data_IF_005245473597
#
_entry.id   IF_005245473597
#
_cell.length_a   1.000
_cell.length_b   1.000
_cell.length_c   1.000
_cell.angle_alpha   90.00
_cell.angle_beta   90.00
_cell.angle_gamma   90.00
#
_symmetry.space_group_name_H-M   'P 1'
#
loop_
_entity.id
_entity.type
_entity.pdbx_description
1 polymer ?
#
# COMPACT_ATOMS: atom_id res chain seq x y z
N UNK A 1 2.62 -22.45 -19.50
CA UNK A 1 1.06 -22.53 -18.43
C UNK A 1 2.12 -23.83 -17.70
N UNK A 2 1.88 -24.13 -16.36
CA UNK A 2 2.29 -24.88 -15.55
C UNK A 2 1.47 -26.19 -15.52
N UNK A 3 2.05 -27.58 -15.59
CA UNK A 3 1.09 -28.83 -15.60
C UNK A 3 0.04 -28.65 -14.38
N UNK A 4 0.35 -28.47 -13.71
CA UNK A 4 -0.93 -28.34 -12.60
C UNK A 4 -1.53 -27.27 -12.69
N UNK A 5 -1.76 -26.15 -12.90
CA UNK A 5 -2.59 -25.66 -13.43
C UNK A 5 -3.43 -26.14 -14.40
N UNK A 6 -3.11 -26.43 -15.80
CA UNK A 6 -3.86 -27.30 -16.53
C UNK A 6 -4.48 -28.32 -16.37
N UNK A 7 -4.26 -29.42 -15.18
CA UNK A 7 -5.29 -30.51 -14.42
C UNK A 7 -5.94 -30.17 -14.07
N UNK A 8 -5.98 -28.47 -13.14
CA UNK A 8 -6.94 -28.08 -12.17
C UNK A 8 -8.18 -27.78 -13.45
N UNK A 9 -7.61 -27.04 -14.37
CA UNK A 9 -8.77 -26.07 -15.03
C UNK A 9 -9.85 -26.62 -14.97
N UNK A 10 -10.21 -27.85 -15.31
CA UNK A 10 -11.80 -28.42 -15.72
C UNK A 10 -12.18 -28.82 -14.43
N UNK A 11 -11.74 -28.92 -13.40
CA UNK A 11 -12.08 -29.17 -12.13
C UNK A 11 -12.94 -28.02 -11.73
N UNK A 12 -11.64 -26.81 -11.75
CA UNK A 12 -12.13 -25.20 -11.77
C UNK A 12 -13.52 -24.84 -12.58
N UNK A 13 -13.20 -25.11 -13.39
CA UNK A 13 -14.82 -24.42 -14.27
C UNK A 13 -16.18 -25.57 -13.43
N UNK A 14 -16.14 -26.66 -13.22
CA UNK A 14 -16.89 -27.40 -13.08
C UNK A 14 -17.25 -26.85 -11.14
N UNK A 15 -16.41 -26.33 -10.59
CA UNK A 15 -16.67 -26.04 -9.24
C UNK A 15 -17.34 -24.45 -9.27
N UNK A 16 -16.74 -23.87 -10.41
CA UNK A 16 -17.48 -22.68 -10.77
C UNK A 16 -18.91 -22.89 -10.82
N UNK A 17 -19.42 -23.50 -11.66
CA UNK A 17 -20.69 -24.02 -12.47
C UNK A 17 -21.92 -24.41 -10.79
N UNK A 18 -20.75 -25.55 -9.94
CA UNK A 18 -21.59 -25.74 -8.96
C UNK A 18 -21.60 -24.92 -7.92
N UNK A 19 -21.10 -23.53 -7.75
CA UNK A 19 -20.86 -22.71 -6.64
C UNK A 19 -21.89 -21.24 -7.61
N UNK A 20 -22.19 -21.86 -8.81
CA UNK A 20 -23.13 -20.43 -8.87
C UNK A 20 -24.37 -19.71 -8.06
N UNK A 21 -24.12 -18.50 -7.98
CA UNK A 21 -25.08 -17.23 -7.45
C UNK A 21 -24.60 -17.61 -5.62
N UNK A 22 -23.81 -18.69 -4.94
CA UNK A 22 -23.59 -18.64 -3.86
C UNK A 22 -21.75 -17.97 -3.56
N UNK A 23 -20.98 -18.50 -4.13
CA UNK A 23 -19.40 -18.27 -3.94
C UNK A 23 -19.23 -17.76 -5.29
N UNK A 24 -18.62 -16.27 -5.99
CA UNK A 24 -17.44 -16.54 -7.07
C UNK A 24 -16.33 -16.79 -7.46
N UNK A 25 -16.42 -18.01 -8.10
CA UNK A 25 -14.83 -18.50 -8.14
C UNK A 25 -14.47 -17.81 -9.70
N UNK A 26 -12.51 -17.47 -9.41
CA UNK A 26 -12.41 -16.91 -10.21
C UNK A 26 -10.90 -17.01 -10.32
N UNK A 27 -10.17 -16.90 -11.88
CA UNK A 27 -8.58 -17.33 -11.67
C UNK A 27 -7.95 -15.84 -12.25
N UNK A 28 -6.58 -15.81 -11.80
CA UNK A 28 -5.54 -15.05 -11.66
C UNK A 28 -4.65 -15.48 -12.71
N UNK A 29 -4.26 -14.87 -14.00
CA UNK A 29 -2.84 -15.27 -14.74
C UNK A 29 -1.62 -14.70 -13.54
N UNK A 30 -1.18 -15.44 -13.28
CA UNK A 30 -0.18 -14.99 -12.10
C UNK A 30 1.04 -14.06 -12.77
N UNK A 31 1.55 -14.74 -14.03
CA UNK A 31 2.66 -13.98 -14.76
C UNK A 31 2.52 -12.80 -15.51
N UNK A 32 0.88 -12.52 -14.64
CA UNK A 32 0.45 -11.04 -15.85
C UNK A 32 0.56 -10.38 -14.73
N UNK A 33 0.38 -10.84 -13.91
CA UNK A 33 -0.24 -10.27 -12.27
C UNK A 33 0.82 -9.83 -11.10
N UNK A 34 2.40 -10.12 -11.43
CA UNK A 34 3.10 -10.02 -10.45
C UNK A 34 3.39 -9.47 -9.14
N UNK A 35 2.36 -8.22 -9.36
CA UNK A 35 2.53 -6.77 -8.07
C UNK A 35 1.71 -8.08 -7.21
N UNK A 36 0.21 -8.35 -7.46
CA UNK A 36 -0.89 -8.92 -6.92
C UNK A 36 -0.46 -10.03 -6.36
N UNK A 37 0.64 -11.43 -7.01
CA UNK A 37 0.92 -12.60 -6.30
C UNK A 37 2.39 -11.96 -5.06
N UNK A 38 2.73 -11.02 -5.71
CA UNK A 38 4.28 -10.29 -4.68
C UNK A 38 3.09 -10.24 -3.17
N UNK A 39 1.77 -9.07 -3.65
CA UNK A 39 0.80 -8.60 -2.25
C UNK A 39 0.34 -9.77 -1.61
N UNK A 40 0.10 -10.83 -2.36
CA UNK A 40 -0.47 -12.11 -1.78
C UNK A 40 0.18 -13.33 -1.24
N UNK A 41 1.31 -13.03 -1.48
CA UNK A 41 2.19 -13.87 -1.31
C UNK A 41 2.47 -15.38 -1.76
N UNK A 42 2.37 -15.10 -2.94
CA UNK A 42 1.61 -16.83 -3.83
C UNK A 42 2.95 -17.33 -4.33
N UNK A 43 4.01 -17.91 -3.53
CA UNK A 43 5.39 -18.64 -4.37
C UNK A 43 4.95 -19.92 -5.22
N UNK A 44 3.83 -20.53 -5.29
CA UNK A 44 3.63 -21.87 -5.44
C UNK A 44 2.51 -21.48 -6.85
N UNK A 45 2.35 -22.26 -7.61
CA UNK A 45 1.37 -22.71 -8.70
C UNK A 45 0.95 -24.50 -8.82
N UNK A 46 -0.55 -24.57 -8.82
CA UNK A 46 -1.60 -23.71 -8.65
C UNK A 46 -1.94 -23.11 -6.70
N UNK A 47 -2.05 -21.64 -6.55
CA UNK A 47 -2.42 -21.41 -5.20
C UNK A 47 -3.63 -21.36 -5.34
N UNK A 48 -4.69 -22.00 -3.94
CA UNK A 48 -6.25 -21.47 -4.20
C UNK A 48 -6.33 -20.42 -2.44
N UNK A 49 -7.44 -19.21 -3.23
CA UNK A 49 -7.07 -18.61 -1.76
C UNK A 49 -8.62 -18.29 -2.04
N UNK A 50 -9.28 -18.62 -0.36
CA UNK A 50 -10.68 -18.34 -0.38
C UNK A 50 -10.37 -16.77 0.84
N UNK A 51 -11.37 -16.09 -0.04
CA UNK A 51 -11.79 -14.68 0.38
C UNK A 51 -13.08 -14.68 1.05
N UNK A 52 -13.66 -14.08 1.82
CA UNK A 52 -15.00 -13.86 2.63
C UNK A 52 -14.72 -12.59 3.88
N UNK A 53 -14.99 -11.64 3.96
CA UNK A 53 -15.53 -10.92 4.97
C UNK A 53 -14.37 -10.20 5.23
N UNK A 54 -13.20 -9.57 3.75
CA UNK A 54 -12.32 -9.07 4.77
C UNK A 54 -11.36 -9.89 4.54
N UNK A 55 -11.51 -11.34 5.35
CA UNK A 55 -10.76 -12.55 5.35
C UNK A 55 -10.27 -13.43 4.62
N UNK A 56 -8.76 -14.01 4.33
CA UNK A 56 -8.08 -14.94 3.43
C UNK A 56 -7.50 -16.04 3.95
N UNK A 57 -8.13 -17.12 3.63
CA UNK A 57 -7.58 -18.44 4.08
C UNK A 57 -7.00 -19.22 2.49
N UNK A 58 -5.95 -19.84 3.02
CA UNK A 58 -4.91 -20.82 1.91
C UNK A 58 -5.83 -22.20 2.08
N UNK A 59 -6.02 -22.22 0.74
CA UNK A 59 -6.42 -23.79 0.83
C UNK A 59 -4.93 -25.00 1.23
N UNK A 60 -4.73 -25.53 1.59
CA UNK A 60 -3.75 -26.42 1.68
C UNK A 60 -4.29 -27.91 1.68
N UNK A 61 -5.72 -28.19 1.94
CA UNK A 61 -6.14 -29.40 2.06
C UNK A 61 -5.71 -30.72 0.73
N UNK A 62 -4.69 -30.32 0.39
CA UNK A 62 -3.97 -31.92 -0.73
C UNK A 62 -5.00 -32.32 -2.05
N UNK A 63 -5.97 -32.86 -1.55
CA UNK A 63 -6.74 -33.00 -2.83
C UNK A 63 -8.08 -31.88 -3.55
N UNK A 64 -7.45 -31.80 -4.78
CA UNK A 64 -7.98 -30.94 -5.30
C UNK A 64 -9.40 -31.30 -6.24
N UNK A 65 -10.00 -32.13 -5.66
CA UNK A 65 -11.41 -32.65 -6.17
C UNK A 65 -12.60 -31.69 -5.97
N UNK A 66 -13.40 -31.79 -6.78
CA UNK A 66 -14.62 -30.57 -7.33
C UNK A 66 -15.11 -31.15 -5.71
N UNK A 67 -15.56 -31.83 -5.06
CA UNK A 67 -16.33 -32.67 -3.69
C UNK A 67 -15.20 -31.63 -2.98
N UNK A 68 -14.09 -31.62 -2.67
CA UNK A 68 -13.01 -31.32 -1.51
C UNK A 68 -13.49 -29.61 -1.77
N UNK A 69 -12.78 -29.23 -2.64
CA UNK A 69 -13.11 -27.57 -3.05
C UNK A 69 -14.51 -26.85 -2.97
N UNK A 70 -15.92 -27.91 -3.28
CA UNK A 70 -17.01 -27.47 -2.78
C UNK A 70 -16.92 -27.43 -1.03
N UNK A 71 -16.94 -28.33 -0.04
CA UNK A 71 -17.10 -28.39 1.06
C UNK A 71 -15.88 -27.86 1.78
N UNK A 72 -14.91 -27.25 1.03
CA UNK A 72 -14.23 -26.28 1.79
C UNK A 72 -14.67 -24.73 1.51
N UNK A 73 -15.29 -24.47 0.35
CA UNK A 73 -15.98 -23.20 0.43
C UNK A 73 -16.98 -23.09 0.99
N UNK A 74 -17.76 -24.15 1.29
CA UNK A 74 -19.00 -23.91 1.89
C UNK A 74 -19.45 -24.16 3.18
N UNK A 75 -17.68 -24.97 3.79
CA UNK A 75 -17.77 -24.76 5.56
C UNK A 75 -16.60 -24.92 5.90
N UNK A 76 -15.96 -26.22 5.46
CA UNK A 76 -13.89 -26.19 5.52
C UNK A 76 -13.41 -25.12 6.16
N UNK A 77 -13.59 -24.10 5.32
CA UNK A 77 -12.79 -22.71 5.44
C UNK A 77 -12.74 -22.42 6.97
N UNK A 78 -13.60 -22.73 7.50
CA UNK A 78 -13.81 -22.26 9.53
C UNK A 78 -12.58 -23.34 10.34
N UNK A 79 -12.17 -24.12 9.79
CA UNK A 79 -11.29 -25.20 10.35
C UNK A 79 -9.64 -24.82 10.01
N UNK A 80 -9.46 -24.12 8.75
CA UNK A 80 -8.62 -23.56 8.43
C UNK A 80 -8.06 -22.02 8.81
N UNK A 81 -7.01 -22.08 9.39
CA UNK A 81 -6.32 -20.32 10.28
C UNK A 81 -6.64 -19.59 9.12
N UNK A 82 -6.94 -18.69 9.33
CA UNK A 82 -7.00 -17.16 8.44
C UNK A 82 -5.58 -16.78 8.25
N UNK A 83 -5.01 -16.53 7.02
CA UNK A 83 -4.00 -15.74 6.33
C UNK A 83 -3.32 -14.08 7.39
N UNK A 84 -2.47 -14.17 8.48
CA UNK A 84 -2.37 -12.82 9.15
C UNK A 84 -2.90 -11.95 8.08
N UNK A 85 -3.61 -10.84 9.01
CA UNK A 85 -4.24 -9.67 8.36
C UNK A 85 -3.06 -8.73 7.87
N UNK A 86 -2.00 -8.55 8.02
CA UNK A 86 -1.10 -7.97 7.87
C UNK A 86 -0.69 -8.35 5.62
N UNK A 87 -1.61 -10.05 5.67
CA UNK A 87 -1.48 -10.39 4.42
C UNK A 87 -2.72 -10.33 3.43
N UNK A 88 -3.68 -10.02 4.32
CA UNK A 88 -5.31 -9.99 3.99
C UNK A 88 -5.13 -9.13 2.65
N UNK A 89 -6.12 -9.06 1.83
CA UNK A 89 -5.78 -8.17 1.05
C UNK A 89 -6.82 -6.68 1.11
N UNK A 90 -7.55 -6.37 2.21
CA UNK A 90 -7.88 -5.19 2.65
C UNK A 90 -6.77 -4.66 3.44
N UNK A 91 -5.95 -4.93 4.08
CA UNK A 91 -4.75 -4.52 4.88
C UNK A 91 -4.16 -3.43 4.21
N UNK A 92 -3.65 -2.14 4.95
CA UNK A 92 -2.76 -1.38 4.76
C UNK A 92 -1.39 -1.56 4.25
N UNK A 93 -0.80 -2.58 4.24
CA UNK A 93 0.58 -3.08 4.32
C UNK A 93 0.29 -3.81 2.51
N UNK A 94 -0.64 -4.06 2.42
CA UNK A 94 -0.88 -5.21 1.23
C UNK A 94 -0.57 -4.15 -0.11
N UNK A 95 -1.82 -2.95 0.50
CA UNK A 95 -1.83 -1.69 -0.25
C UNK A 95 -0.62 -1.24 -0.70
N UNK A 96 -0.01 -0.90 0.09
CA UNK A 96 1.51 0.23 0.37
C UNK A 96 2.45 -0.84 -0.27
N UNK A 97 2.28 -2.24 -0.29
CA UNK A 97 3.53 -3.35 -0.94
C UNK A 97 3.09 -3.49 -2.16
N UNK A 98 1.70 -3.61 -2.57
CA UNK A 98 1.10 -3.87 -3.69
C UNK A 98 1.55 -2.49 -4.66
N UNK A 99 1.35 -1.33 -4.48
CA UNK A 99 1.68 0.32 -4.85
C UNK A 99 3.38 0.50 -5.21
N UNK A 100 4.17 -0.05 -4.18
CA UNK A 100 5.82 -0.38 -4.18
C UNK A 100 6.25 -1.28 -5.22
N UNK A 101 5.50 -2.12 -5.33
CA UNK A 101 6.03 -3.04 -6.38
C UNK A 101 4.90 -2.61 -8.40
N UNK A 102 4.23 -1.90 -7.80
CA UNK A 102 3.86 -1.26 -9.42
C UNK A 102 4.53 -0.24 -9.59
N UNK A 103 5.16 0.65 -9.00
CA UNK A 103 6.22 1.50 -8.84
C UNK A 103 7.45 1.28 -10.30
N UNK A 104 8.22 0.31 -9.83
CA UNK A 104 9.08 -0.46 -11.15
C UNK A 104 8.40 -0.92 -12.61
N UNK A 105 7.43 -1.97 -12.31
CA UNK A 105 6.35 -2.02 -13.47
C UNK A 105 6.02 -1.32 -14.42
N UNK A 106 5.75 0.11 -13.82
CA UNK A 106 5.04 0.89 -14.82
C UNK A 106 6.39 1.84 -15.28
N UNK A 107 7.47 1.89 -14.59
CA UNK A 107 8.72 2.80 -14.79
C UNK A 107 9.19 1.88 -15.80
N UNK A 108 9.11 0.58 -15.88
CA UNK A 108 9.98 -0.29 -16.82
C UNK A 108 8.64 -0.21 -18.66
N UNK A 109 8.03 -0.15 -18.24
CA UNK A 109 6.41 0.10 -19.43
C UNK A 109 6.83 1.53 -20.62
N UNK A 110 6.98 2.62 -18.94
CA UNK A 110 7.44 4.05 -19.28
C UNK A 110 8.55 4.03 -20.31
N UNK A 111 9.75 3.51 -19.90
CA UNK A 111 10.88 3.72 -20.31
C UNK A 111 11.13 3.01 -21.64
N UNK A 112 9.90 1.72 -22.09
CA UNK A 112 9.72 1.37 -23.35
C UNK A 112 9.40 2.39 -23.77
N UNK A 113 8.39 2.63 -23.77
CA UNK A 113 7.53 3.75 -24.63
C UNK A 113 7.80 4.74 -25.10
N UNK A 114 9.16 5.62 -23.86
CA UNK A 114 9.55 6.44 -24.19
C UNK A 114 10.91 6.47 -25.76
N UNK A 115 11.52 5.30 -24.80
CA UNK A 115 12.40 4.92 -25.91
C UNK A 115 11.97 4.25 -27.32
N UNK A 116 10.76 4.34 -27.44
CA UNK A 116 10.13 3.49 -28.76
C UNK A 116 10.09 4.56 -29.72
N UNK A 117 9.82 5.64 -28.66
CA UNK A 117 8.94 6.84 -29.60
C UNK A 117 9.54 8.14 -29.71
N UNK A 118 10.98 8.46 -29.30
CA UNK A 118 11.44 9.31 -29.37
C UNK A 118 12.98 9.34 -29.49
N UNK A 119 13.44 8.06 -29.91
CA UNK A 119 15.08 7.64 -30.36
C UNK A 119 15.94 8.04 -29.11
N UNK A 120 15.77 8.27 -27.91
CA UNK A 120 16.23 9.51 -27.14
C UNK A 120 17.50 8.57 -26.46
N UNK A 121 18.46 8.90 -26.08
CA UNK A 121 19.73 8.17 -25.70
C UNK A 121 19.38 7.90 -23.99
N UNK A 122 20.00 6.48 -23.80
CA UNK A 122 19.73 5.96 -22.17
C UNK A 122 20.16 6.82 -21.82
N UNK A 123 20.93 7.39 -21.48
CA UNK A 123 21.46 8.89 -20.34
C UNK A 123 20.26 10.11 -20.30
N UNK A 124 20.02 10.58 -21.55
CA UNK A 124 18.54 11.44 -21.72
C UNK A 124 17.81 11.10 -21.01
N UNK A 125 17.32 9.97 -21.17
CA UNK A 125 15.61 9.15 -20.60
C UNK A 125 16.50 9.27 -18.82
N UNK A 126 17.11 8.66 -18.10
CA UNK A 126 17.95 8.28 -16.81
C UNK A 126 18.18 10.01 -16.22
N UNK A 127 18.94 10.89 -16.89
CA UNK A 127 18.46 12.28 -16.32
C UNK A 127 17.44 12.78 -15.80
N UNK A 128 15.66 12.76 -16.93
CA UNK A 128 15.12 13.07 -17.01
C UNK A 128 14.32 12.42 -16.26
N UNK A 129 14.29 11.08 -15.90
CA UNK A 129 13.49 10.11 -14.73
C UNK A 129 13.93 10.79 -13.37
N UNK A 130 15.48 11.20 -13.05
CA UNK A 130 16.15 11.56 -12.20
C UNK A 130 15.46 12.86 -11.24
N UNK A 131 15.40 13.90 -12.61
CA UNK A 131 15.49 15.48 -12.55
C UNK A 131 13.69 15.29 -11.68
N UNK A 132 12.61 14.62 -11.70
CA UNK A 132 11.40 14.70 -10.81
C UNK A 132 11.68 14.84 -9.33
N UNK A 133 12.16 13.38 -9.36
CA UNK A 133 12.35 12.95 -8.02
C UNK A 133 13.32 13.85 -7.23
N UNK A 134 14.04 14.46 -7.88
CA UNK A 134 15.00 15.53 -7.21
C UNK A 134 14.53 16.91 -6.89
N UNK A 135 13.63 17.01 -7.89
CA UNK A 135 12.97 18.58 -7.98
C UNK A 135 12.02 18.50 -6.97
N UNK A 136 11.17 17.16 -6.70
CA UNK A 136 10.00 17.17 -5.74
C UNK A 136 10.75 17.30 -4.09
N UNK A 137 12.04 15.96 -3.86
CA UNK A 137 13.03 16.81 -2.70
C UNK A 137 12.89 18.08 -2.34
N UNK A 138 13.77 18.46 -3.42
CA UNK A 138 13.62 20.43 -3.35
C UNK A 138 12.76 21.11 -2.98
N UNK A 139 11.89 20.63 -3.33
CA UNK A 139 10.36 21.55 -2.67
C UNK A 139 9.96 21.37 -1.84
N UNK A 140 9.51 20.09 -1.23
CA UNK A 140 9.59 19.18 0.08
C UNK A 140 10.18 19.64 0.79
N UNK A 141 11.61 19.89 0.90
CA UNK A 141 12.46 20.71 1.75
C UNK A 141 12.13 22.05 1.96
N UNK A 142 12.06 22.96 0.99
CA UNK A 142 11.78 24.48 0.60
C UNK A 142 10.09 24.30 1.75
N UNK A 143 9.23 23.90 1.05
CA UNK A 143 7.97 23.99 1.75
C UNK A 143 8.07 23.58 3.59
N UNK A 144 8.67 22.74 3.99
CA UNK A 144 8.95 22.43 5.31
C UNK A 144 9.88 23.36 5.99
N UNK A 145 11.06 24.21 5.10
CA UNK A 145 11.74 25.25 6.17
C UNK A 145 11.06 26.47 6.08
N UNK A 146 9.69 26.58 5.61
CA UNK A 146 8.54 27.73 5.34
C UNK A 146 7.74 27.37 6.59
N UNK A 147 7.46 26.33 6.61
CA UNK A 147 6.53 26.00 7.81
C UNK A 147 7.45 26.06 8.92
N UNK A 148 8.34 25.56 9.24
CA UNK A 148 9.29 25.63 10.12
C UNK A 148 9.24 27.22 10.73
N UNK A 149 9.92 27.93 9.45
CA UNK A 149 10.19 29.29 10.11
C UNK A 149 8.78 30.01 10.35
N UNK A 150 7.80 29.64 9.73
CA UNK A 150 6.34 30.25 10.62
C UNK A 150 6.02 30.29 11.78
N UNK A 151 6.01 28.71 11.78
CA UNK A 151 5.59 28.46 13.51
C UNK A 151 6.57 28.66 14.20
N UNK A 152 8.28 29.42 13.98
CA UNK A 152 8.94 29.85 15.05
C UNK A 152 8.74 30.84 15.13
N UNK A 153 8.35 31.77 14.19
CA UNK A 153 7.95 33.32 14.53
C UNK A 153 6.59 33.55 14.90
N UNK A 154 6.01 32.67 14.91
CA UNK A 154 4.25 32.52 16.00
C UNK A 154 4.77 32.09 17.19
N UNK A 155 5.75 31.34 17.47
CA UNK A 155 6.20 31.03 19.03
C UNK A 155 6.80 32.48 19.42
N UNK A 156 7.94 32.99 18.57
CA UNK A 156 7.97 34.30 19.67
C UNK A 156 7.32 35.35 19.16
N UNK A 157 6.33 35.91 18.93
CA UNK A 157 5.67 36.74 19.12
C UNK A 157 4.40 36.53 20.75
N UNK A 158 4.07 35.22 20.56
CA UNK A 158 3.38 34.81 21.77
C UNK A 158 4.18 34.76 22.74
N UNK A 159 5.46 34.48 22.87
CA UNK A 159 6.50 34.45 23.92
C UNK A 159 6.56 36.39 24.44
N UNK A 160 7.20 36.81 23.43
CA UNK A 160 7.23 37.99 23.52
C UNK A 160 6.20 38.90 24.43
N UNK A 161 4.31 38.87 23.99
CA UNK A 161 3.54 39.07 24.55
C UNK A 161 3.38 38.94 26.10
N UNK A 162 3.65 37.48 26.14
CA UNK A 162 3.37 36.86 27.43
C UNK A 162 4.59 37.88 28.32
N UNK A 163 5.62 37.73 28.33
CA UNK A 163 7.06 39.00 29.27
C UNK A 163 6.41 40.50 29.14
N UNK A 164 5.87 40.78 28.21
CA UNK A 164 5.44 42.15 28.45
C UNK A 164 4.27 42.41 29.28
N UNK A 165 2.79 41.20 29.31
CA UNK A 165 2.33 41.01 30.26
C UNK A 165 2.65 40.99 31.65
N UNK A 166 3.40 40.09 31.44
CA UNK A 166 3.93 39.75 32.77
C UNK A 166 5.08 40.79 33.56
N UNK A 167 5.89 41.74 33.00
CA UNK A 167 6.70 42.79 33.48
C UNK A 167 5.63 44.45 33.43
N UNK A 168 4.25 44.38 32.91
CA UNK A 168 3.43 45.65 33.64
C UNK A 168 2.83 45.94 34.94
N UNK A 169 3.14 44.89 35.92
CA UNK A 169 2.26 44.64 37.40
C UNK A 169 3.27 45.81 38.15
N UNK A 170 4.87 45.97 38.21
CA UNK A 170 5.29 46.89 39.08
C UNK A 170 4.90 48.46 39.03
N UNK A 171 3.68 48.84 39.94
CA UNK A 171 3.31 49.97 40.06
C UNK A 171 4.08 50.46 41.67
N UNK A 172 5.14 51.96 41.62
CA UNK A 172 6.00 51.91 42.47
C UNK A 172 5.41 52.23 43.44
N UNK A 173 5.58 51.91 44.65
CA UNK A 173 4.83 51.77 46.12
C UNK A 173 5.89 53.16 46.25
N UNK A 174 5.09 54.92 45.99
CA UNK A 174 5.73 55.85 46.69
C UNK A 174 5.58 55.76 48.17
N UNK A 175 6.68 55.48 49.32
CA UNK A 175 6.38 55.47 50.83
C UNK A 175 6.50 57.33 50.91
N UNK A 176 5.76 57.84 50.92
CA UNK A 176 5.78 59.61 51.85
C UNK A 176 5.75 59.20 53.11
N UNK A 177 7.06 59.71 53.68
CA UNK A 177 7.29 60.12 54.94
C UNK A 177 7.08 61.50 55.74
N UNK A 178 5.96 60.84 56.57
CA UNK A 178 5.25 62.34 57.38
C UNK A 178 6.01 62.09 58.73
N UNK A 179 6.88 63.45 59.23
CA UNK A 179 7.35 64.03 60.38
C UNK A 179 6.18 63.93 61.32
#
# INVERSE_FOLDING_TARGET
TNRHCKALAPTWSSLAKELSGEITVASVNGPRHKALLKRLKVTAYPTILFLRDGTMREYDGGKRTLAALAEFSRGGYKDTSPVPWYRAPNSFVGKVTGALFRVPIEAEQMYRRVKKNQNLSDVTILFLGLSVPVAFGVFAVAVADVYVTRTARHAGALRRQREAAAGGGGAPHNHAHHD
#
